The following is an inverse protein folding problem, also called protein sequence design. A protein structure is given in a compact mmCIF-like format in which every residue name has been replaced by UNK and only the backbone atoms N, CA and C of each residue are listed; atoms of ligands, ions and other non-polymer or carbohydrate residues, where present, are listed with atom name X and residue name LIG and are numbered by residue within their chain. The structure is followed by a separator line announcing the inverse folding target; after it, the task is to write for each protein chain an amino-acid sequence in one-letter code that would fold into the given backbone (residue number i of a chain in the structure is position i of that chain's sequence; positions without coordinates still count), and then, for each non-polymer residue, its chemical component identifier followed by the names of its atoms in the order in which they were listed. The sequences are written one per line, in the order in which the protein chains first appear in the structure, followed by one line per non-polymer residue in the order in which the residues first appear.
data_IF_060361122070
#
_entry.id   IF_060361122070
#
_cell.length_a   1.000
_cell.length_b   1.000
_cell.length_c   1.000
_cell.angle_alpha   90.00
_cell.angle_beta   90.00
_cell.angle_gamma   90.00
#
_symmetry.space_group_name_H-M   'P 1'
#
loop_
_entity.id
_entity.type
_entity.pdbx_description
1 polymer ?
#
# COMPACT_ATOMS: atom_id res chain seq x y z
N UNK A 1 -17.23 -8.93 17.87
CA UNK A 1 -16.89 -8.18 16.29
C UNK A 1 -17.17 -7.38 16.32
N UNK A 2 -16.31 -5.83 15.81
CA UNK A 2 -16.36 -4.34 15.25
C UNK A 2 -17.20 -4.33 14.41
N UNK A 3 -18.12 -4.38 14.29
CA UNK A 3 -19.00 -3.58 13.31
C UNK A 3 -18.47 -2.36 12.95
N UNK A 4 -18.01 -2.43 11.71
CA UNK A 4 -17.35 -1.29 10.89
C UNK A 4 -18.27 0.06 10.27
N UNK A 5 -18.26 0.84 10.85
CA UNK A 5 -19.26 2.01 10.20
C UNK A 5 -18.39 2.47 8.68
N UNK A 6 -18.79 3.28 7.98
CA UNK A 6 -18.20 3.80 6.86
C UNK A 6 -16.92 4.87 6.52
N UNK A 7 -16.77 5.58 8.00
CA UNK A 7 -15.67 6.04 8.43
C UNK A 7 -15.73 6.08 9.67
N UNK A 8 -14.29 6.04 10.41
CA UNK A 8 -14.29 6.39 11.82
C UNK A 8 -12.76 6.14 12.49
N UNK A 9 -12.46 5.61 13.43
CA UNK A 9 -11.46 5.42 14.08
C UNK A 9 -10.75 3.88 14.79
N UNK A 10 -10.14 3.01 14.54
CA UNK A 10 -9.88 1.95 14.98
C UNK A 10 -8.82 2.10 16.16
N UNK A 11 -8.84 1.44 17.51
CA UNK A 11 -8.07 1.23 18.71
C UNK A 11 -7.12 0.38 17.97
N UNK A 12 -5.50 0.12 17.38
CA UNK A 12 -4.72 -0.67 17.11
C UNK A 12 -3.45 -0.90 18.46
N UNK A 13 -3.39 -1.60 19.26
CA UNK A 13 -2.36 -1.38 19.68
C UNK A 13 -2.53 0.12 20.57
N UNK A 14 -1.39 0.98 20.86
CA UNK A 14 -1.62 1.95 21.83
C UNK A 14 -2.26 3.07 20.28
N UNK A 15 -2.37 3.33 19.35
CA UNK A 15 -2.97 4.21 18.33
C UNK A 15 -4.47 4.16 17.67
N UNK A 16 -4.80 5.00 18.03
CA UNK A 16 -6.16 5.23 16.87
C UNK A 16 -6.03 5.69 15.37
N UNK A 17 -6.21 4.64 14.89
CA UNK A 17 -6.01 4.67 13.29
C UNK A 17 -7.41 5.16 12.73
N UNK A 18 -7.53 6.69 11.89
CA UNK A 18 -8.35 6.70 11.15
C UNK A 18 -8.55 5.83 10.12
N UNK A 19 -9.31 5.53 9.72
CA UNK A 19 -10.10 4.57 8.74
C UNK A 19 -11.27 5.16 7.55
N UNK A 20 -11.51 4.60 6.55
CA UNK A 20 -12.76 4.67 5.52
C UNK A 20 -13.09 2.86 4.96
N UNK A 21 -14.32 2.80 5.16
CA UNK A 21 -14.61 1.02 4.70
C UNK A 21 -15.86 1.81 3.53
N UNK A 22 -15.20 0.89 2.73
CA UNK A 22 -16.10 1.59 1.58
C UNK A 22 -16.93 0.04 0.79
N UNK A 23 -17.95 -0.15 0.21
CA UNK A 23 -19.06 -1.14 -0.13
C UNK A 23 -18.90 -2.18 0.99
N UNK A 24 -18.65 -3.54 0.29
CA UNK A 24 -19.54 -4.88 1.48
C UNK A 24 -18.34 -4.91 2.92
N UNK A 25 -18.80 -5.48 4.30
CA UNK A 25 -17.89 -5.71 4.94
C UNK A 25 -16.78 -7.38 5.04
N UNK A 26 -15.99 -7.05 5.56
CA UNK A 26 -14.72 -7.97 5.34
C UNK A 26 -15.50 -9.51 5.71
N UNK A 27 -16.62 -9.47 6.51
CA UNK A 27 -17.49 -10.98 6.60
C UNK A 27 -17.97 -11.07 5.33
N UNK A 28 -18.55 -10.46 4.57
CA UNK A 28 -19.39 -10.41 3.67
C UNK A 28 -18.77 -10.82 2.09
N UNK A 29 -17.61 -10.37 2.10
CA UNK A 29 -17.27 -9.86 0.66
C UNK A 29 -15.27 -10.65 0.83
N UNK A 30 -14.87 -10.42 0.06
CA UNK A 30 -12.81 -10.11 0.02
C UNK A 30 -13.33 -8.61 0.30
N UNK A 31 -11.77 -8.30 0.69
CA UNK A 31 -11.31 -6.84 0.93
C UNK A 31 -9.86 -6.62 0.48
N UNK A 32 -10.22 -5.62 0.01
CA UNK A 32 -8.62 -4.79 -0.40
C UNK A 32 -8.43 -4.03 0.66
N UNK A 33 -7.26 -3.89 1.25
CA UNK A 33 -6.59 -3.11 2.41
C UNK A 33 -5.55 -2.37 1.44
N UNK A 34 -6.02 -1.12 1.94
CA UNK A 34 -5.21 0.13 1.08
C UNK A 34 -4.05 0.83 2.37
N UNK A 35 -2.63 0.42 1.40
CA UNK A 35 -1.36 1.31 2.65
C UNK A 35 -1.08 2.86 1.48
N UNK A 36 -1.10 3.76 2.12
CA UNK A 36 -0.71 4.70 1.72
C UNK A 36 0.75 5.20 1.67
N UNK A 37 1.09 5.85 0.54
CA UNK A 37 2.84 5.81 0.57
C UNK A 37 3.09 6.97 1.74
N UNK A 38 4.42 7.50 1.78
CA UNK A 38 5.08 8.24 2.71
C UNK A 38 4.41 9.36 3.65
N UNK A 39 4.13 10.39 2.14
CA UNK A 39 2.98 11.43 3.22
C UNK A 39 1.94 11.54 2.71
N UNK A 40 0.94 10.00 2.86
CA UNK A 40 -0.10 9.83 2.29
C UNK A 40 -1.18 9.78 3.66
N UNK A 41 -2.60 9.80 3.15
CA UNK A 41 -3.45 9.39 4.30
C UNK A 41 -4.40 8.57 3.45
N UNK A 42 -5.58 8.29 4.33
CA UNK A 42 -7.00 7.81 4.43
C UNK A 42 -7.81 8.45 2.93
N UNK A 43 -7.27 9.79 3.44
CA UNK A 43 -8.10 11.19 2.58
C UNK A 43 -7.23 11.10 1.31
N UNK A 44 -6.51 10.98 0.82
CA UNK A 44 -5.63 11.56 -0.02
C UNK A 44 -5.67 10.61 -1.08
N UNK A 45 -6.35 9.01 -1.60
CA UNK A 45 -6.60 8.47 -2.09
C UNK A 45 -8.01 9.33 -3.25
N UNK A 46 -8.16 9.82 -2.51
CA UNK A 46 -9.88 10.59 -3.36
C UNK A 46 -10.84 9.64 -3.24
N UNK A 47 -11.31 9.57 -4.77
CA UNK A 47 -12.52 8.93 -5.38
C UNK A 47 -11.69 7.27 -5.28
N UNK A 48 -10.50 7.11 -5.30
CA UNK A 48 -9.91 5.68 -6.40
C UNK A 48 -10.40 4.23 -5.41
N UNK A 49 -10.69 4.78 -4.19
CA UNK A 49 -11.07 3.55 -3.34
C UNK A 49 -12.64 3.04 -3.96
N UNK A 50 -13.39 4.36 -4.20
CA UNK A 50 -15.34 3.73 -4.11
C UNK A 50 -14.85 3.09 -6.07
N UNK A 51 -14.27 4.06 -6.66
CA UNK A 51 -13.74 3.30 -8.02
C UNK A 51 -13.63 1.75 -8.02
N UNK A 52 -12.47 1.67 -7.26
CA UNK A 52 -11.73 0.71 -7.24
C UNK A 52 -12.97 -0.45 -6.56
N UNK A 53 -13.72 0.12 -5.17
CA UNK A 53 -14.87 -0.85 -4.91
C UNK A 53 -16.32 -1.45 -6.17
N UNK A 54 -16.00 0.10 -6.96
CA UNK A 54 -17.08 -0.41 -8.15
C UNK A 54 -16.91 -1.44 -9.16
N UNK A 55 -15.44 -1.27 -9.28
CA UNK A 55 -14.65 -1.91 -10.29
C UNK A 55 -14.27 -3.65 -10.28
N UNK A 56 -14.57 -3.84 -8.94
CA UNK A 56 -14.61 -5.16 -8.18
C UNK A 56 -15.29 -6.17 -7.46
N UNK A 57 -16.18 -5.14 -7.20
CA UNK A 57 -17.44 -5.60 -5.97
C UNK A 57 -16.80 -6.24 -4.90
N UNK A 58 -15.32 -6.16 -4.21
CA UNK A 58 -15.24 -6.15 -3.08
C UNK A 58 -14.91 -4.63 -2.17
N UNK A 59 -15.23 -5.45 -0.55
CA UNK A 59 -14.57 -4.25 0.39
C UNK A 59 -13.24 -3.20 -0.30
N UNK A 60 -13.50 -2.27 0.26
CA UNK A 60 -11.78 -1.70 -0.36
C UNK A 60 -12.00 -0.92 1.40
N UNK A 61 -10.54 -1.31 2.19
CA UNK A 61 -10.74 -0.77 3.37
C UNK A 61 -9.39 0.44 3.48
N UNK A 62 -9.42 1.03 3.67
CA UNK A 62 -8.33 2.46 3.81
C UNK A 62 -7.81 3.02 5.11
N UNK A 63 -6.86 3.07 5.75
CA UNK A 63 -6.89 3.31 6.82
C UNK A 63 -5.29 4.58 6.74
N UNK A 64 -5.03 5.43 7.82
CA UNK A 64 -4.44 6.57 7.83
C UNK A 64 -3.34 5.74 8.72
N UNK A 65 -2.13 5.37 8.64
CA UNK A 65 -0.94 5.12 9.83
C UNK A 65 -0.71 6.20 10.70
N UNK A 66 -0.20 5.91 12.16
CA UNK A 66 0.20 6.73 12.94
C UNK A 66 0.87 7.79 12.55
N UNK A 67 0.69 8.71 12.90
CA UNK A 67 1.97 10.25 12.52
C UNK A 67 0.60 10.56 11.35
N UNK A 68 -0.43 10.23 10.39
CA UNK A 68 -0.81 10.20 9.29
C UNK A 68 -2.41 10.41 9.16
N UNK A 69 -2.84 11.36 8.37
CA UNK A 69 -4.03 11.77 8.78
C UNK A 69 -4.67 12.56 10.16
N UNK A 70 -5.77 11.67 10.49
CA UNK A 70 -6.00 12.60 11.71
C UNK A 70 -6.24 11.26 12.53
N UNK A 71 -5.18 9.99 12.37
CA UNK A 71 -4.61 9.35 13.08
C UNK A 71 -3.13 9.75 14.47
N UNK A 72 -3.36 8.61 15.48
CA UNK A 72 -2.33 9.47 16.56
C UNK A 72 -1.13 9.42 16.18
N UNK A 73 -0.62 10.85 16.35
CA UNK A 73 0.62 11.09 16.35
C UNK A 73 1.77 10.17 17.02
N UNK A 74 3.05 9.99 16.19
CA UNK A 74 4.23 9.39 16.01
C UNK A 74 5.43 10.01 17.12
N UNK A 75 6.03 9.69 17.92
CA UNK A 75 7.21 9.99 18.49
C UNK A 75 8.21 10.15 17.47
N UNK A 76 8.60 11.78 17.05
CA UNK A 76 10.04 11.79 16.49
C UNK A 76 11.28 11.62 17.14
N UNK A 77 12.52 11.69 16.19
CA UNK A 77 12.39 10.91 15.12
C UNK A 77 11.94 10.13 14.94
N UNK A 78 11.06 9.35 13.58
CA UNK A 78 10.57 8.26 13.46
C UNK A 78 11.84 7.00 12.97
N UNK A 79 11.71 6.25 14.36
CA UNK A 79 12.45 5.04 13.98
C UNK A 79 12.93 4.07 12.48
N UNK A 80 14.00 4.04 11.88
CA UNK A 80 14.40 3.57 10.55
C UNK A 80 13.82 2.57 10.09
N UNK A 81 13.28 1.54 10.83
CA UNK A 81 12.53 -0.07 10.87
C UNK A 81 10.96 0.77 10.82
N UNK A 82 10.65 1.56 10.85
CA UNK A 82 9.18 1.54 10.34
C UNK A 82 8.27 1.37 9.79
N UNK A 83 8.58 1.15 9.06
CA UNK A 83 7.81 0.16 8.01
C UNK A 83 8.16 -1.38 8.51
N UNK A 84 9.00 -1.98 8.86
CA UNK A 84 8.82 -3.44 9.52
C UNK A 84 8.24 -3.22 10.42
N UNK A 85 7.77 -2.38 11.59
CA UNK A 85 7.35 -2.08 12.57
C UNK A 85 5.63 -2.29 12.63
N UNK A 86 5.43 -1.50 10.93
CA UNK A 86 3.73 -0.98 10.69
C UNK A 86 4.06 -2.55 10.17
N UNK A 87 4.57 -2.86 9.20
CA UNK A 87 4.21 -4.68 8.69
C UNK A 87 3.69 -5.34 10.13
N UNK A 88 4.89 -5.95 10.51
CA UNK A 88 5.24 -6.96 11.70
C UNK A 88 4.51 -6.76 12.73
N UNK A 89 3.98 -5.43 13.32
CA UNK A 89 3.00 -5.42 14.52
C UNK A 89 1.82 -5.02 14.60
N UNK A 90 1.69 -3.59 13.48
CA UNK A 90 0.60 -2.84 13.21
C UNK A 90 -0.63 -3.27 12.49
N UNK A 91 -0.36 -3.75 11.09
CA UNK A 91 -0.49 -4.82 10.30
C UNK A 91 -1.34 -5.62 10.15
N UNK A 92 -0.98 -6.74 11.55
CA UNK A 92 -1.68 -8.14 11.18
C UNK A 92 -2.52 -7.49 13.07
N UNK A 93 -2.49 -6.86 13.39
CA UNK A 93 -3.18 -6.45 14.72
C UNK A 93 -4.66 -6.14 13.88
N UNK A 94 -4.43 -4.91 13.18
CA UNK A 94 -5.09 -4.32 12.42
C UNK A 94 -6.23 -5.27 11.72
N UNK A 95 -5.88 -5.96 10.90
CA UNK A 95 -6.21 -7.38 9.79
C UNK A 95 -7.15 -7.83 10.86
N UNK A 96 -6.80 -8.43 11.84
CA UNK A 96 -7.77 -9.20 13.08
C UNK A 96 -8.75 -7.82 13.35
N UNK A 97 -8.59 -6.97 13.60
CA UNK A 97 -9.12 -5.88 14.34
C UNK A 97 -10.64 -5.50 13.00
N UNK A 98 -10.33 -5.44 11.83
CA UNK A 98 -11.48 -5.19 11.35
C UNK A 98 -12.42 -6.61 10.55
N UNK A 99 -11.96 -7.57 10.89
CA UNK A 99 -12.19 -9.26 10.65
C UNK A 99 -12.15 -9.78 9.63
N UNK A 100 -10.99 -9.34 8.66
CA UNK A 100 -9.92 -9.19 7.48
C UNK A 100 -10.01 -11.00 7.90
N UNK A 101 -10.73 -11.80 6.50
CA UNK A 101 -10.98 -13.23 5.75
C UNK A 101 -10.07 -13.42 4.78
N UNK A 102 -10.27 -12.80 3.78
CA UNK A 102 -9.56 -12.92 2.58
C UNK A 102 -9.37 -11.73 1.86
N UNK A 103 -8.62 -11.55 1.10
CA UNK A 103 -8.33 -10.21 0.15
C UNK A 103 -6.83 -9.96 -0.21
N UNK A 104 -6.71 -8.66 -0.64
CA UNK A 104 -5.43 -8.30 -1.46
C UNK A 104 -4.84 -7.25 -0.35
N UNK A 105 -3.61 -6.76 -0.21
CA UNK A 105 -2.87 -5.90 0.35
C UNK A 105 -2.71 -4.93 -1.33
N UNK A 106 -2.64 -3.83 -1.18
CA UNK A 106 -2.93 -2.90 -1.92
C UNK A 106 -2.02 -1.68 -1.64
N UNK A 107 -0.48 -1.52 -1.94
CA UNK A 107 0.36 -0.59 -1.26
C UNK A 107 0.37 0.28 -2.20
N UNK A 108 1.14 1.72 -1.56
CA UNK A 108 1.58 2.91 -2.61
C UNK A 108 2.78 3.26 -1.60
N UNK A 109 4.07 2.96 -2.73
CA UNK A 109 5.49 3.51 -2.03
C UNK A 109 5.70 2.89 -0.73
N UNK A 110 5.63 3.52 0.05
CA UNK A 110 5.85 3.02 1.47
C UNK A 110 5.40 1.43 2.05
N UNK A 111 3.89 2.31 1.44
CA UNK A 111 2.64 1.13 1.82
C UNK A 111 2.77 0.07 0.74
N UNK A 112 3.55 -0.05 -0.19
CA UNK A 112 3.66 -1.08 -1.21
C UNK A 112 5.18 -2.04 -0.24
N UNK A 113 6.03 -1.43 0.28
CA UNK A 113 6.71 -1.80 0.75
C UNK A 113 6.57 -2.50 1.95
N UNK A 114 5.67 -2.45 3.23
CA UNK A 114 5.00 -2.96 4.14
C UNK A 114 3.86 -3.71 3.44
N UNK A 115 3.32 -3.86 2.78
CA UNK A 115 2.77 -4.94 2.12
C UNK A 115 4.02 -6.20 1.64
N UNK A 116 4.86 -5.55 1.10
CA UNK A 116 5.67 -6.55 0.84
C UNK A 116 6.60 -7.72 1.69
N UNK A 117 6.83 -6.85 2.89
CA UNK A 117 7.53 -7.17 4.20
C UNK A 117 6.67 -7.93 4.77
N UNK A 118 5.16 -7.89 5.11
CA UNK A 118 4.11 -8.39 5.68
C UNK A 118 3.65 -9.81 5.11
N UNK A 119 3.87 -9.72 3.68
CA UNK A 119 3.83 -10.98 2.76
C UNK A 119 5.08 -12.04 2.60
N UNK A 120 5.93 -11.74 2.73
CA UNK A 120 7.54 -12.27 3.12
C UNK A 120 7.66 -12.35 4.54
N UNK A 121 7.01 -11.71 5.56
CA UNK A 121 7.29 -12.62 7.10
C UNK A 121 6.36 -13.60 7.51
N UNK A 122 5.14 -12.71 6.67
CA UNK A 122 4.16 -14.18 7.46
C UNK A 122 3.42 -14.59 6.49
N UNK A 123 2.85 -15.95 6.60
CA UNK A 123 2.09 -16.90 5.80
C UNK A 123 0.83 -16.94 6.02
N UNK A 124 0.30 -15.49 5.93
CA UNK A 124 -1.30 -15.09 5.87
C UNK A 124 -1.76 -15.86 5.34
N UNK A 125 -2.35 -16.69 5.06
CA UNK A 125 -3.69 -17.64 3.90
C UNK A 125 -4.42 -16.50 4.09
N UNK A 126 -4.65 -15.56 4.59
CA UNK A 126 -5.94 -14.64 4.33
C UNK A 126 -5.75 -13.44 3.12
N UNK A 127 -4.30 -13.58 2.79
CA UNK A 127 -4.22 -12.51 1.95
C UNK A 127 -3.56 -13.16 0.51
N UNK A 128 -4.16 -12.97 -0.64
CA UNK A 128 -4.05 -13.97 -2.02
C UNK A 128 -3.85 -13.47 -2.73
N UNK A 129 -3.38 -11.75 -2.50
CA UNK A 129 -2.07 -11.45 -3.58
C UNK A 129 -1.80 -9.56 -3.01
N UNK A 130 -0.85 -9.46 -4.12
CA UNK A 130 -0.17 -7.58 -3.41
C UNK A 130 -0.50 -7.33 -4.58
N UNK A 131 -0.89 -6.03 -4.92
CA UNK A 131 -0.95 -4.88 -5.63
C UNK A 131 -0.19 -3.59 -5.51
N UNK A 132 1.47 -3.36 -5.58
CA UNK A 132 2.27 -2.79 -5.23
C UNK A 132 2.34 -1.44 -6.50
N UNK A 133 1.79 -0.22 -5.56
CA UNK A 133 1.99 0.61 -7.13
C UNK A 133 3.42 1.78 -6.46
N UNK A 134 4.12 1.70 -7.20
CA UNK A 134 5.45 2.35 -7.17
C UNK A 134 6.08 2.06 -6.05
N UNK A 135 6.72 0.63 -5.98
CA UNK A 135 6.89 0.19 -4.67
C UNK A 135 8.43 1.00 -4.30
N UNK A 136 9.12 0.61 -3.13
CA UNK A 136 10.24 0.24 -3.05
C UNK A 136 10.61 -0.87 -2.40
N UNK A 137 12.13 -1.22 -2.63
CA UNK A 137 12.57 -2.57 -2.29
C UNK A 137 13.88 -2.08 -1.87
N UNK A 138 14.45 -1.45 -2.10
CA UNK A 138 15.86 -1.01 -1.92
C UNK A 138 15.81 0.77 -2.12
N UNK A 139 16.81 1.28 -1.54
CA UNK A 139 17.06 2.88 -1.43
C UNK A 139 17.87 3.23 -2.74
N UNK A 140 17.21 4.18 -3.60
CA UNK A 140 18.01 4.75 -4.53
C UNK A 140 18.73 5.95 -4.60
N UNK A 141 19.26 6.74 -5.06
CA UNK A 141 19.82 7.91 -5.36
C UNK A 141 19.26 8.82 -5.46
N UNK A 142 18.16 8.43 -6.45
CA UNK A 142 16.79 9.10 -7.00
C UNK A 142 16.23 9.52 -5.88
N UNK A 143 15.62 8.88 -5.19
CA UNK A 143 14.80 8.91 -4.02
C UNK A 143 14.79 9.82 -3.24
N UNK A 144 16.69 9.46 -2.92
CA UNK A 144 17.22 10.44 -1.42
C UNK A 144 17.35 12.29 -2.20
N UNK A 145 17.35 11.69 -3.20
CA UNK A 145 17.18 13.48 -4.27
C UNK A 145 16.27 13.80 -4.32
N UNK A 146 14.96 13.66 -4.26
CA UNK A 146 13.86 13.85 -4.68
C UNK A 146 13.23 14.19 -3.08
N UNK A 147 13.21 13.56 -2.18
CA UNK A 147 12.84 13.71 -0.99
C UNK A 147 13.58 15.01 -0.09
N UNK A 148 14.81 15.11 -0.75
CA UNK A 148 15.60 16.17 -0.24
C UNK A 148 15.38 17.68 -1.01
N UNK A 149 14.52 17.50 -1.97
CA UNK A 149 13.96 18.51 -2.89
C UNK A 149 12.87 18.92 -2.11
N UNK A 150 11.73 17.69 -1.83
CA UNK A 150 10.40 18.18 -1.13
C UNK A 150 11.06 18.53 0.32
N UNK A 151 12.07 18.59 0.53
CA UNK A 151 12.75 19.16 2.18
C UNK A 151 12.42 20.52 2.09
N UNK A 152 13.30 20.90 1.28
CA UNK A 152 13.39 22.15 0.94
C UNK A 152 12.27 22.83 0.08
N UNK A 153 11.16 21.99 -0.36
CA UNK A 153 10.02 22.83 -1.22
C UNK A 153 8.53 22.93 0.32
N UNK A 154 8.88 22.20 1.61
CA UNK A 154 8.09 21.85 2.49
C UNK A 154 8.84 23.40 3.09
N UNK A 155 9.45 24.12 3.36
CA UNK A 155 10.04 25.17 3.97
C UNK A 155 9.98 26.41 3.25
N UNK A 156 9.97 26.67 2.02
CA UNK A 156 10.14 27.44 1.34
C UNK A 156 8.27 27.77 0.37
N UNK A 157 7.82 26.79 0.12
CA UNK A 157 6.83 26.53 -0.33
C UNK A 157 5.69 26.89 0.29
N UNK A 158 4.30 26.83 -0.59
CA UNK A 158 3.17 26.44 0.29
C UNK A 158 2.90 24.89 0.58
N UNK A 159 3.77 23.94 0.59
CA UNK A 159 3.46 22.43 0.85
C UNK A 159 2.96 22.25 1.35
N UNK A 160 3.30 22.90 2.95
CA UNK A 160 3.16 22.63 4.26
C UNK A 160 1.47 22.72 4.54
N UNK A 161 1.32 24.41 3.86
CA UNK A 161 -0.74 24.19 3.86
C UNK A 161 -1.54 23.22 3.03
N UNK A 162 -1.15 22.86 2.12
CA UNK A 162 -1.75 21.91 1.13
C UNK A 162 -1.46 20.33 2.07
N UNK A 163 -0.32 20.02 2.39
CA UNK A 163 -0.73 18.49 3.30
C UNK A 163 -1.60 19.14 4.72
N UNK A 164 -1.37 20.25 5.36
CA UNK A 164 -2.37 20.23 6.40
C UNK A 164 -3.49 20.04 6.21
N UNK A 165 -4.07 20.14 4.93
CA UNK A 165 -6.19 19.73 4.66
C UNK A 165 -6.34 17.92 5.34
N UNK A 166 -4.75 17.43 5.12
CA UNK A 166 -5.35 16.20 4.86
C UNK A 166 -4.38 15.13 6.06
N UNK A 167 -3.73 16.43 7.15
CA UNK A 167 -2.96 15.78 8.61
C UNK A 167 -3.49 16.71 9.20
N UNK A 168 -3.51 16.00 10.20
CA UNK A 168 -4.30 16.75 11.61
C UNK A 168 -2.62 17.48 12.19
N UNK A 169 -1.99 16.67 12.17
CA UNK A 169 -0.47 17.00 12.56
C UNK A 169 0.42 16.66 11.34
N UNK A 170 0.53 17.79 10.54
CA UNK A 170 1.52 17.69 8.98
C UNK A 170 3.17 17.76 9.61
N UNK A 171 3.28 18.16 10.45
CA UNK A 171 4.65 18.28 10.79
C UNK A 171 5.27 17.03 11.60
N UNK A 172 4.36 15.89 11.92
CA UNK A 172 4.62 14.83 12.82
C UNK A 172 4.27 14.05 11.23
N UNK A 173 3.72 13.93 10.30
CA UNK A 173 3.47 13.50 9.10
C UNK A 173 4.48 13.65 8.35
N UNK A 174 5.20 14.75 8.08
CA UNK A 174 5.97 15.62 7.34
C UNK A 174 7.65 14.74 7.50
N UNK A 175 7.88 15.19 8.95
CA UNK A 175 9.55 14.95 9.87
C UNK A 175 9.35 13.65 9.72
N UNK A 176 8.38 13.01 10.19
CA UNK A 176 8.60 11.48 10.34
C UNK A 176 8.92 10.28 9.34
N UNK A 177 8.15 11.06 8.08
CA UNK A 177 8.53 10.42 7.25
C UNK A 177 9.65 10.74 6.35
N UNK A 178 10.10 12.09 6.13
CA UNK A 178 11.24 12.82 5.28
C UNK A 178 12.56 13.02 6.15
N UNK A 179 12.12 12.92 7.79
CA UNK A 179 13.33 12.47 8.51
C UNK A 179 14.05 11.26 8.46
N UNK A 180 13.40 10.56 8.71
CA UNK A 180 13.60 8.47 8.12
C UNK A 180 14.31 8.68 6.78
N UNK A 181 13.65 9.15 5.83
CA UNK A 181 14.16 8.87 4.66
C UNK A 181 15.75 9.58 4.00
N UNK A 182 16.23 10.43 4.95
CA UNK A 182 17.14 11.08 4.82
C UNK A 182 18.19 11.24 5.65
N UNK A 183 17.78 10.13 6.42
CA UNK A 183 18.82 9.46 7.38
C UNK A 183 19.87 9.09 6.74
N UNK A 184 21.24 9.15 7.25
CA UNK A 184 22.37 9.04 6.06
C UNK A 184 22.52 7.08 6.55
N UNK A 185 22.03 6.32 7.89
CA UNK A 185 21.83 5.20 8.05
C UNK A 185 21.00 4.63 7.12
N UNK A 186 19.56 5.29 6.64
CA UNK A 186 18.54 4.80 5.53
C UNK A 186 19.21 4.51 4.56
N UNK A 187 20.18 4.83 4.12
CA UNK A 187 20.68 4.61 2.84
C UNK A 187 20.71 2.97 2.63
N UNK A 188 21.32 2.15 3.72
CA UNK A 188 21.49 0.62 3.78
C UNK A 188 20.19 0.43 3.35
N UNK A 189 19.23 0.71 4.08
CA UNK A 189 17.76 -0.06 3.75
C UNK A 189 17.44 -0.88 2.71
N UNK A 190 17.17 -2.10 2.58
CA UNK A 190 17.13 -2.89 1.69
C UNK A 190 15.80 -4.24 2.59
N UNK A 191 14.93 -4.48 1.62
CA UNK A 191 13.75 -5.34 1.62
C UNK A 191 13.99 -6.73 1.05
N UNK A 192 14.84 -6.67 -0.27
CA UNK A 192 14.89 -7.44 -1.37
C UNK A 192 14.41 -9.03 -0.68
N UNK A 193 15.35 -9.29 0.39
CA UNK A 193 15.33 -10.62 1.38
C UNK A 193 13.88 -11.21 1.40
N UNK A 194 12.61 -10.35 1.59
CA UNK A 194 11.32 -10.52 2.23
C UNK A 194 10.67 -11.71 0.86
N UNK A 195 11.10 -10.50 -0.38
CA UNK A 195 10.11 -10.95 -1.60
C UNK A 195 10.78 -12.28 -2.12
N UNK A 196 11.91 -13.06 -1.77
CA UNK A 196 12.35 -14.25 -1.70
C UNK A 196 10.72 -15.16 -0.68
N UNK A 197 10.11 -14.49 -0.22
CA UNK A 197 9.11 -15.47 0.82
C UNK A 197 8.09 -15.26 0.81
N UNK A 198 7.60 -14.47 -0.22
CA UNK A 198 6.11 -13.84 -1.04
C UNK A 198 5.65 -15.42 -1.37
N UNK A 199 4.44 -16.20 -1.42
CA UNK A 199 3.96 -17.34 -1.95
C UNK A 199 2.79 -16.92 -2.35
N UNK A 200 2.34 -15.80 -2.45
CA UNK A 200 1.19 -15.35 -3.51
C UNK A 200 1.37 -14.43 -4.74
N UNK A 201 0.90 -14.01 -5.66
CA UNK A 201 0.58 -13.80 -6.57
C UNK A 201 0.88 -11.69 -6.57
N UNK A 202 2.06 -11.32 -7.26
CA UNK A 202 2.11 -10.01 -7.36
C UNK A 202 2.05 -8.94 -8.19
N UNK A 203 1.34 -7.99 -8.09
CA UNK A 203 1.24 -7.16 -9.53
C UNK A 203 1.94 -5.79 -9.17
N UNK A 204 2.85 -5.60 -9.79
CA UNK A 204 3.65 -4.19 -9.73
C UNK A 204 3.04 -2.65 -10.71
N UNK A 205 2.46 -1.80 -10.65
CA UNK A 205 2.26 -0.47 -11.37
C UNK A 205 3.22 0.30 -11.63
N UNK A 206 4.24 0.83 -12.36
CA UNK A 206 5.37 1.70 -12.21
C UNK A 206 5.37 3.11 -13.04
N UNK A 207 5.10 3.82 -12.59
CA UNK A 207 5.14 5.05 -14.15
C UNK A 207 6.60 4.98 -14.54
N UNK A 208 6.53 5.39 -15.85
CA UNK A 208 7.70 5.68 -16.67
C UNK A 208 8.25 6.72 -15.96
N UNK A 209 7.62 8.03 -15.94
CA UNK A 209 8.47 8.75 -14.87
C UNK A 209 8.44 9.33 -13.79
N UNK A 210 8.52 7.71 -12.89
CA UNK A 210 8.73 8.10 -11.38
C UNK A 210 10.08 8.72 -11.11
N UNK A 211 9.78 9.71 -10.60
CA UNK A 211 11.25 11.18 -9.58
C UNK A 211 12.01 10.08 -8.39
N UNK A 212 10.83 9.10 -7.83
CA UNK A 212 11.58 8.38 -6.38
C UNK A 212 11.88 7.30 -6.65
N UNK A 213 11.58 6.39 -7.78
CA UNK A 213 12.20 4.94 -8.09
C UNK A 213 12.20 5.03 -9.58
N UNK A 214 13.30 3.88 -9.84
CA UNK A 214 13.41 3.48 -11.00
C UNK A 214 13.24 2.05 -11.55
N UNK A 215 13.04 1.95 -12.96
CA UNK A 215 12.57 0.20 -13.43
C UNK A 215 13.91 -0.32 -12.33
N UNK A 216 14.60 0.07 -11.59
CA UNK A 216 15.78 -1.35 -11.01
C UNK A 216 14.67 -1.56 -9.69
N UNK A 217 13.58 -0.94 -9.22
CA UNK A 217 12.80 -1.53 -8.38
C UNK A 217 11.95 -2.61 -8.61
N UNK A 218 11.36 -3.07 -10.04
CA UNK A 218 10.91 -4.12 -10.93
C UNK A 218 11.64 -4.84 -10.85
N UNK A 219 13.10 -4.92 -11.36
CA UNK A 219 14.09 -5.71 -11.68
C UNK A 219 14.45 -6.39 -10.04
N UNK A 220 14.92 -6.30 -8.79
CA UNK A 220 14.42 -6.23 -7.88
C UNK A 220 13.16 -7.14 -7.18
N UNK A 221 12.24 -7.14 -7.51
CA UNK A 221 11.46 -8.11 -7.88
C UNK A 221 11.64 -8.76 -8.38
N UNK A 222 11.83 -8.99 -9.97
CA UNK A 222 11.54 -10.16 -10.52
C UNK A 222 12.94 -11.17 -10.38
N UNK A 223 13.80 -10.68 -9.97
CA UNK A 223 15.02 -11.65 -9.47
C UNK A 223 15.01 -12.46 -8.28
N UNK A 224 14.14 -11.83 -7.45
CA UNK A 224 13.84 -11.94 -5.73
C UNK A 224 12.87 -12.58 -5.82
N UNK A 225 11.57 -12.60 -6.38
CA UNK A 225 10.44 -13.08 -6.47
C UNK A 225 10.32 -14.72 -6.80
N UNK A 226 10.14 -15.75 -6.08
CA UNK A 226 9.24 -16.84 -6.61
C UNK A 226 7.92 -17.19 -6.97
N UNK A 227 7.39 -16.15 -6.81
CA UNK A 227 6.22 -16.36 -7.11
C UNK A 227 5.95 -15.31 -8.31
N UNK A 228 4.47 -15.59 -9.20
CA UNK A 228 4.34 -15.02 -10.41
C UNK A 228 4.31 -13.57 -10.14
N UNK A 229 5.34 -12.48 -10.85
CA UNK A 229 5.29 -11.19 -10.52
C UNK A 229 4.61 -10.43 -12.26
N UNK A 230 3.45 -9.82 -12.26
CA UNK A 230 2.81 -9.29 -13.05
C UNK A 230 3.08 -7.53 -13.37
N UNK A 231 4.11 -6.98 -14.22
CA UNK A 231 4.46 -5.66 -14.31
C UNK A 231 3.77 -4.86 -15.30
N UNK A 232 2.88 -3.63 -14.86
CA UNK A 232 2.33 -2.68 -15.68
C UNK A 232 2.75 -1.62 -15.27
N UNK A 233 3.73 -1.37 -16.92
CA UNK A 233 4.37 0.13 -16.94
C UNK A 233 3.32 1.23 -17.49
N UNK A 234 3.24 2.20 -16.58
CA UNK A 234 2.43 3.06 -16.62
C UNK A 234 2.92 4.52 -18.09
N UNK A 235 2.54 4.40 -19.04
CA UNK A 235 3.49 5.88 -19.57
C UNK A 235 2.95 6.76 -19.19
N UNK A 236 3.61 8.29 -19.47
CA UNK A 236 3.33 9.35 -18.73
C UNK A 236 3.06 9.89 -17.43
N UNK A 237 2.99 9.03 -16.12
CA UNK A 237 2.90 8.61 -15.09
C UNK A 237 3.89 8.64 -14.13
N UNK A 238 4.30 8.85 -13.60
CA UNK A 238 5.36 9.48 -12.36
C UNK A 238 4.83 8.68 -11.21
N UNK A 239 5.31 8.91 -10.15
CA UNK A 239 5.41 8.44 -8.60
C UNK A 239 3.63 8.44 -8.02
N UNK A 240 2.94 9.15 -8.63
CA UNK A 240 1.55 8.54 -8.38
C UNK A 240 0.50 7.78 -9.35
N UNK A 241 0.91 6.72 -9.97
CA UNK A 241 -0.01 6.58 -11.28
C UNK A 241 -1.51 6.53 -11.06
N UNK A 242 -2.13 6.21 -10.12
CA UNK A 242 -3.39 6.34 -9.38
C UNK A 242 -4.21 7.41 -9.56
N UNK A 243 -3.17 8.94 -9.92
CA UNK A 243 -3.69 10.18 -9.77
C UNK A 243 -3.42 10.98 -11.13
N UNK A 244 -2.24 10.30 -11.34
CA UNK A 244 -1.88 10.92 -13.31
C UNK A 244 -2.14 10.26 -14.11
N UNK A 245 -2.57 9.02 -13.79
CA UNK A 245 -3.09 8.04 -14.96
C UNK A 245 -4.08 7.21 -14.23
N UNK A 246 -5.21 7.93 -13.80
CA UNK A 246 -6.26 6.87 -13.04
C UNK A 246 -7.09 5.93 -13.39
N UNK A 247 -6.91 5.96 -15.34
CA UNK A 247 -8.10 4.82 -15.80
C UNK A 247 -6.74 3.67 -16.20
N UNK A 248 -5.42 3.37 -16.48
CA UNK A 248 -4.97 2.60 -16.92
C UNK A 248 -4.19 1.79 -15.31
N UNK A 249 -4.32 2.56 -14.34
CA UNK A 249 -4.03 2.51 -12.86
C UNK A 249 -5.23 1.36 -12.73
N UNK A 250 -6.16 1.70 -12.62
CA UNK A 250 -6.92 1.12 -11.90
C UNK A 250 -8.05 0.01 -12.51
N UNK A 251 -7.89 0.12 -14.27
CA UNK A 251 -7.94 -1.45 -14.99
C UNK A 251 -7.01 -2.43 -14.62
N UNK A 252 -5.70 -1.83 -14.52
CA UNK A 252 -4.69 -2.87 -14.25
C UNK A 252 -5.05 -3.85 -13.23
N UNK A 253 -5.26 -2.55 -11.80
CA UNK A 253 -5.25 -3.16 -10.18
C UNK A 253 -6.77 -4.27 -10.46
N UNK A 254 -7.70 -3.71 -10.94
CA UNK A 254 -9.21 -4.26 -11.05
C UNK A 254 -9.07 -5.74 -11.48
N UNK A 255 -8.40 -5.89 -12.73
CA UNK A 255 -8.07 -7.20 -14.12
C UNK A 255 -7.20 -7.89 -12.66
N UNK A 256 -6.34 -7.74 -12.07
CA UNK A 256 -5.24 -8.39 -11.04
C UNK A 256 -6.38 -8.85 -9.93
N UNK A 257 -7.28 -8.06 -9.41
CA UNK A 257 -7.96 -7.80 -8.46
C UNK A 257 -8.78 -9.11 -8.26
N UNK A 258 -9.63 -8.86 -9.63
CA UNK A 258 -10.50 -9.84 -10.16
C UNK A 258 -10.39 -12.07 -10.47
N UNK A 259 -8.98 -11.57 -11.10
CA UNK A 259 -8.15 -12.75 -11.34
C UNK A 259 -7.84 -13.18 -10.28
N UNK A 260 -7.27 -12.90 -9.01
CA UNK A 260 -6.84 -13.25 -7.91
C UNK A 260 -7.86 -13.72 -6.69
N UNK A 261 -9.14 -12.88 -6.67
CA UNK A 261 -10.62 -13.28 -5.94
C UNK A 261 -11.12 -13.93 -5.86
N UNK A 262 -11.72 -13.86 -7.50
CA UNK A 262 -12.73 -15.28 -7.97
C UNK A 262 -12.35 -16.32 -8.73
N UNK A 263 -11.33 -16.95 -8.55
CA UNK A 263 -11.20 -18.13 -8.70
C UNK A 263 -11.39 -19.16 -7.46
N UNK A 264 -11.87 -18.99 -6.86
CA UNK A 264 -12.88 -19.80 -5.78
C UNK A 264 -14.63 -19.48 -6.22
N UNK A 265 -14.90 -19.73 -7.46
CA UNK A 265 -16.33 -19.75 -7.41
C UNK A 265 -16.88 -20.96 -8.01
N UNK A 266 -15.98 -21.94 -7.69
CA UNK A 266 -16.84 -23.39 -7.88
C UNK A 266 -17.18 -23.37 -9.32
N UNK A 267 -17.12 -23.28 -10.30
CA UNK A 267 -17.72 -23.17 -11.86
C UNK A 267 -16.51 -24.15 -12.77
N UNK A 268 -15.51 -24.44 -12.38
CA UNK A 268 -14.31 -25.10 -13.60
C UNK A 268 -14.73 -26.02 -12.97
N UNK A 269 -15.24 -26.89 -11.89
CA UNK A 269 -15.81 -28.42 -11.93
C UNK A 269 -16.26 -29.20 -12.28
N UNK A 270 -17.39 -28.81 -13.57
CA UNK A 270 -18.18 -29.37 -14.06
C UNK A 270 -17.53 -29.46 -16.07
N UNK A 271 -16.61 -29.19 -16.31
CA UNK A 271 -16.40 -29.79 -17.67
C UNK A 271 -15.65 -30.51 -18.05
N UNK A 272 -14.92 -31.41 -17.28
CA UNK A 272 -14.36 -32.59 -17.45
C UNK A 272 -15.10 -34.20 -17.42
N UNK A 273 -16.46 -34.26 -17.32
CA UNK A 273 -16.99 -35.56 -17.28
C UNK A 273 -17.80 -35.38 -18.41
N UNK A 274 -17.66 -35.20 -19.12
CA UNK A 274 -18.48 -36.42 -20.58
C UNK A 274 -17.13 -36.23 -21.57
N UNK A 275 -16.71 -37.54 -21.87
CA UNK A 275 -16.15 -38.01 -23.17
C UNK A 275 -15.67 -39.25 -22.60
N UNK A 276 -16.48 -40.08 -22.33
CA UNK A 276 -16.16 -41.26 -22.56
C UNK A 276 -17.00 -42.06 -24.20
#
# INVERSE_FOLDING_TARGET
MTTLTPSGFLTVGASHLEYRMIGPSPESAPTIVMLHEGLGSAGLWGDFPEKLQAATGAGVFVYSRAGYGASTPVKLPRPLDYMHVEALETLPKLLDKIGFRRGLLLGHSDGASIAAIYAGSRQDHRVQGLALIAPHFIVEDISVASIAQIRNAYATTNLKEKLARWHKDVDNAFYGWNGAWLDPDFRNWDISEYLAYIRVPVAILQGVDDQYGTMRQVEVAREECYCPVDVTVIPGAGHQPHREAPGPTLDAISEFANAVLHVDDGSQGRAAQRVS
#
